data_IF_609304486729
#
_entry.id   IF_609304486729
#
_cell.length_a   1.000
_cell.length_b   1.000
_cell.length_c   1.000
_cell.angle_alpha   90.00
_cell.angle_beta   90.00
_cell.angle_gamma   90.00
#
_symmetry.space_group_name_H-M   'P 1'
#
loop_
_entity.id
_entity.type
_entity.pdbx_description
1 polymer ?
#
# COMPACT_ATOMS: atom_id res chain seq x y z
N UNK A 1 -42.27 -63.14 8.35
CA UNK A 1 -40.97 -62.35 8.42
C UNK A 1 -41.43 -61.30 8.00
N UNK A 2 -42.90 -60.09 8.73
CA UNK A 2 -42.04 -59.34 10.11
C UNK A 2 -42.24 -57.48 9.45
N UNK A 3 -43.52 -57.76 8.68
CA UNK A 3 -44.04 -56.17 9.05
C UNK A 3 -44.12 -55.40 10.11
N UNK A 4 -43.35 -53.79 9.51
CA UNK A 4 -43.64 -52.73 11.10
C UNK A 4 -45.01 -52.14 11.03
N UNK A 5 -45.88 -52.64 11.52
CA UNK A 5 -47.24 -51.62 12.40
C UNK A 5 -46.50 -50.14 13.17
N UNK A 6 -46.33 -49.08 11.86
CA UNK A 6 -46.27 -48.23 12.25
C UNK A 6 -47.22 -47.40 12.68
N UNK A 7 -47.61 -46.87 14.12
CA UNK A 7 -49.40 -46.62 14.54
C UNK A 7 -49.13 -45.22 14.78
N UNK A 8 -49.25 -44.17 13.57
CA UNK A 8 -48.93 -43.18 13.44
C UNK A 8 -50.63 -42.41 14.14
N UNK A 9 -49.77 -42.14 15.54
CA UNK A 9 -51.13 -41.26 16.52
C UNK A 9 -51.36 -39.87 15.57
N UNK A 10 -52.85 -39.33 15.53
CA UNK A 10 -53.48 -38.39 14.98
C UNK A 10 -52.55 -37.10 15.82
N UNK A 11 -51.90 -35.99 15.74
CA UNK A 11 -51.53 -34.82 16.34
C UNK A 11 -52.87 -33.94 16.08
N UNK A 12 -53.57 -34.13 16.82
CA UNK A 12 -55.08 -33.25 17.23
C UNK A 12 -53.69 -31.65 17.55
N UNK A 13 -53.68 -30.87 15.86
CA UNK A 13 -53.99 -29.66 16.75
C UNK A 13 -54.75 -29.01 17.19
N UNK A 14 -54.96 -28.71 18.46
CA UNK A 14 -56.22 -27.88 19.09
C UNK A 14 -56.09 -26.09 18.43
N UNK A 15 -57.06 -25.82 17.88
CA UNK A 15 -57.37 -24.28 16.97
C UNK A 15 -56.98 -23.85 18.05
N UNK A 16 -55.97 -22.84 18.19
CA UNK A 16 -55.96 -21.79 19.33
C UNK A 16 -56.54 -20.70 18.99
N UNK A 17 -57.62 -20.19 19.14
CA UNK A 17 -58.12 -18.87 19.33
C UNK A 17 -57.22 -17.64 19.17
N UNK A 18 -56.73 -16.97 17.61
CA UNK A 18 -55.86 -16.32 17.80
C UNK A 18 -54.60 -16.42 17.55
N UNK A 19 -54.08 -17.58 16.85
CA UNK A 19 -53.59 -17.97 15.67
C UNK A 19 -53.42 -17.39 14.41
N UNK A 20 -54.25 -17.00 13.94
CA UNK A 20 -54.58 -16.25 12.33
C UNK A 20 -54.42 -14.67 12.81
N UNK A 21 -54.59 -14.33 13.94
CA UNK A 21 -53.82 -12.56 13.70
C UNK A 21 -52.55 -12.74 13.87
N UNK A 22 -52.12 -13.72 14.41
CA UNK A 22 -50.34 -13.76 14.41
C UNK A 22 -50.08 -13.94 12.95
N UNK A 23 -50.55 -14.73 12.35
CA UNK A 23 -50.30 -15.46 10.56
C UNK A 23 -50.06 -14.50 9.86
N UNK A 24 -51.33 -13.37 9.99
CA UNK A 24 -51.34 -12.37 9.05
C UNK A 24 -50.82 -11.18 9.38
N UNK A 25 -50.16 -10.85 10.41
CA UNK A 25 -49.49 -9.76 10.90
C UNK A 25 -47.98 -10.37 10.08
N UNK A 26 -47.38 -11.95 10.79
CA UNK A 26 -46.11 -12.15 10.38
C UNK A 26 -46.40 -12.28 8.42
N UNK A 27 -47.30 -12.76 8.06
CA UNK A 27 -47.12 -12.64 6.89
C UNK A 27 -47.19 -11.12 5.45
N UNK A 28 -47.68 -10.31 6.51
CA UNK A 28 -47.81 -8.82 5.83
C UNK A 28 -45.77 -8.62 5.82
N UNK A 29 -45.24 -8.32 7.47
CA UNK A 29 -44.07 -8.34 7.59
C UNK A 29 -43.12 -9.13 6.39
N UNK A 30 -43.32 -10.11 6.12
CA UNK A 30 -42.99 -11.34 5.28
C UNK A 30 -42.69 -10.76 4.19
N UNK A 31 -44.16 -10.21 3.51
CA UNK A 31 -44.20 -9.35 2.20
C UNK A 31 -44.05 -7.93 2.31
N UNK A 32 -43.73 -7.28 3.16
CA UNK A 32 -43.31 -5.93 3.52
C UNK A 32 -42.15 -6.07 3.55
N UNK A 33 -40.89 -6.76 3.58
CA UNK A 33 -39.32 -6.84 3.60
C UNK A 33 -38.94 -6.73 2.42
N UNK A 34 -37.65 -5.38 2.77
CA UNK A 34 -37.27 -5.41 1.33
C UNK A 34 -36.96 -6.54 0.41
N UNK A 35 -37.26 -6.48 -0.54
CA UNK A 35 -36.46 -7.49 -1.63
C UNK A 35 -34.87 -7.40 -1.29
N UNK A 36 -34.50 -8.57 -0.98
CA UNK A 36 -33.25 -8.85 -0.65
C UNK A 36 -32.34 -8.83 -1.73
N UNK A 37 -31.52 -7.53 -1.82
CA UNK A 37 -30.79 -7.06 -2.67
C UNK A 37 -30.09 -8.51 -3.50
N UNK A 38 -29.67 -8.70 -4.85
CA UNK A 38 -29.14 -10.29 -5.34
C UNK A 38 -27.95 -9.60 -5.06
N UNK A 39 -27.01 -11.38 -4.39
CA UNK A 39 -25.91 -11.04 -3.92
C UNK A 39 -24.84 -10.75 -5.07
N UNK A 40 -25.17 -10.47 -6.78
CA UNK A 40 -24.12 -9.99 -7.17
C UNK A 40 -24.45 -8.18 -6.93
N UNK A 41 -25.31 -7.53 -7.12
CA UNK A 41 -25.10 -6.07 -6.31
C UNK A 41 -24.36 -5.75 -5.75
N UNK A 42 -24.35 -6.22 -4.30
CA UNK A 42 -23.19 -6.18 -3.03
C UNK A 42 -22.14 -6.34 -3.67
N UNK A 43 -21.60 -7.72 -4.74
CA UNK A 43 -20.26 -7.81 -5.02
C UNK A 43 -20.08 -6.66 -5.86
N UNK A 44 -20.98 -6.22 -7.14
CA UNK A 44 -20.23 -5.24 -7.59
C UNK A 44 -20.27 -3.94 -7.10
N UNK A 45 -20.60 -3.41 -5.71
CA UNK A 45 -20.57 -2.57 -5.00
C UNK A 45 -19.39 -2.63 -4.31
N UNK A 46 -18.81 -3.62 -3.82
CA UNK A 46 -18.26 -3.66 -2.79
C UNK A 46 -17.09 -3.59 -4.00
N UNK A 47 -16.94 -3.93 -5.27
CA UNK A 47 -15.79 -4.15 -5.78
C UNK A 47 -15.19 -2.59 -6.28
N UNK A 48 -16.55 -1.87 -6.41
CA UNK A 48 -16.17 -0.43 -7.24
C UNK A 48 -15.58 0.14 -6.17
N UNK A 49 -16.09 -0.31 -4.89
CA UNK A 49 -15.50 0.67 -3.97
C UNK A 49 -14.07 0.55 -3.25
N UNK A 50 -13.36 -0.70 -3.64
CA UNK A 50 -12.16 -1.38 -3.87
C UNK A 50 -11.36 -0.78 -4.32
N UNK A 51 -12.31 -0.90 -6.05
CA UNK A 51 -11.11 -0.30 -7.06
C UNK A 51 -11.35 1.03 -6.57
N UNK A 52 -12.27 2.02 -6.24
CA UNK A 52 -12.17 3.40 -6.09
C UNK A 52 -11.06 3.71 -4.83
N UNK A 53 -10.70 3.25 -3.56
CA UNK A 53 -9.52 3.10 -2.99
C UNK A 53 -8.25 2.71 -3.73
N UNK A 54 -7.80 2.16 -4.48
CA UNK A 54 -6.45 1.67 -5.48
C UNK A 54 -5.96 2.86 -5.28
N UNK A 55 -6.21 4.16 -6.20
CA UNK A 55 -5.73 5.00 -6.59
C UNK A 55 -4.98 5.69 -5.56
N UNK A 56 -5.38 6.27 -4.34
CA UNK A 56 -5.29 6.55 -3.06
C UNK A 56 -4.24 5.86 -2.25
N UNK A 57 -4.51 4.48 -2.53
CA UNK A 57 -3.53 3.50 -1.45
C UNK A 57 -2.20 3.66 -2.13
N UNK A 58 -2.49 3.06 -3.61
CA UNK A 58 -1.06 4.00 -4.22
C UNK A 58 -0.27 5.31 -4.03
N UNK A 59 -1.10 6.06 -4.34
CA UNK A 59 -0.37 7.33 -3.53
C UNK A 59 0.48 7.59 -2.49
N UNK A 60 -0.49 6.93 -1.27
CA UNK A 60 -0.12 6.81 -0.31
C UNK A 60 1.13 6.03 0.15
N UNK A 61 1.80 5.17 -0.68
CA UNK A 61 3.01 4.03 -1.16
C UNK A 61 3.88 4.74 -1.47
N UNK A 62 3.49 5.32 -2.58
CA UNK A 62 4.51 6.47 -3.27
C UNK A 62 5.18 7.29 -2.23
N UNK A 63 4.33 8.32 -1.60
CA UNK A 63 4.65 9.26 -0.74
C UNK A 63 5.82 8.76 0.69
N UNK A 64 5.54 7.78 1.19
CA UNK A 64 6.21 6.91 1.69
C UNK A 64 7.45 6.40 1.06
N UNK A 65 7.36 6.01 0.16
CA UNK A 65 8.98 5.60 -0.85
C UNK A 65 9.53 6.84 -0.53
N UNK A 66 8.97 7.70 -1.18
CA UNK A 66 9.46 9.16 -1.85
C UNK A 66 10.19 9.49 -0.33
N UNK A 67 9.79 9.78 0.90
CA UNK A 67 10.12 9.75 2.61
C UNK A 67 11.49 8.86 2.69
N UNK A 68 11.40 7.94 2.02
CA UNK A 68 12.22 6.98 2.80
C UNK A 68 13.65 7.42 1.89
N UNK A 69 13.36 8.08 -0.04
CA UNK A 69 13.95 8.11 -0.47
C UNK A 69 15.08 9.39 -0.04
N UNK A 70 14.46 10.00 0.65
CA UNK A 70 15.17 11.22 1.08
C UNK A 70 16.22 11.01 2.31
N UNK A 71 15.69 10.26 3.47
CA UNK A 71 16.65 9.73 3.98
C UNK A 71 18.05 8.54 3.52
N UNK A 72 17.36 8.10 2.80
CA UNK A 72 18.73 7.48 2.34
C UNK A 72 19.74 8.41 1.14
N UNK A 73 19.20 9.32 0.58
CA UNK A 73 19.75 10.27 0.35
C UNK A 73 20.72 11.63 0.82
N UNK A 74 20.13 11.69 1.55
CA UNK A 74 20.71 12.57 3.18
C UNK A 74 21.99 11.50 3.46
N UNK A 75 21.87 10.44 3.89
CA UNK A 75 22.72 9.41 3.98
C UNK A 75 23.90 9.30 3.42
N UNK A 76 23.76 9.46 2.10
CA UNK A 76 24.59 9.34 0.66
C UNK A 76 25.20 10.64 0.69
N UNK A 77 24.57 11.49 0.54
CA UNK A 77 25.66 12.81 0.72
C UNK A 77 26.25 13.40 2.06
N UNK A 78 26.10 12.58 3.48
CA UNK A 78 26.47 12.61 4.25
C UNK A 78 28.24 11.57 3.96
N UNK A 79 27.74 10.97 3.96
CA UNK A 79 28.79 9.56 3.52
C UNK A 79 30.21 9.90 2.22
N UNK A 80 29.31 10.60 1.07
CA UNK A 80 30.16 11.70 0.45
C UNK A 80 30.67 12.53 0.83
N UNK A 81 30.38 13.30 1.71
CA UNK A 81 31.40 14.05 2.52
C UNK A 81 32.31 14.12 3.57
N UNK A 82 32.01 12.91 3.85
CA UNK A 82 33.28 12.06 4.67
C UNK A 82 34.19 11.71 4.18
N UNK A 83 33.41 10.57 3.06
CA UNK A 83 35.24 10.44 1.92
C UNK A 83 35.60 11.34 1.51
N UNK A 84 35.12 12.50 0.84
CA UNK A 84 35.90 13.49 0.22
C UNK A 84 36.97 13.56 1.23
N UNK A 85 36.44 14.17 2.10
CA UNK A 85 37.49 14.92 3.82
C UNK A 85 38.46 13.69 4.06
N UNK A 86 38.13 12.17 3.87
CA UNK A 86 39.19 11.61 3.97
C UNK A 86 40.62 11.66 2.95
N UNK A 87 40.05 12.26 1.84
CA UNK A 87 40.85 12.46 0.86
C UNK A 87 40.73 10.95 -0.05
N UNK A 88 40.22 10.29 -0.24
CA UNK A 88 40.00 8.45 -0.31
C UNK A 88 38.83 8.42 -1.67
N UNK A 89 38.34 9.49 -1.70
CA UNK A 89 36.87 9.56 -2.65
C UNK A 89 37.10 9.79 -4.32
N UNK A 90 37.36 8.65 -4.91
CA UNK A 90 37.18 9.18 -6.57
C UNK A 90 35.54 9.48 -6.72
N UNK A 91 34.68 10.64 -7.05
CA UNK A 91 33.79 10.46 -7.62
C UNK A 91 33.27 10.17 -8.97
N UNK A 92 32.53 9.37 -9.48
CA UNK A 92 32.55 9.22 -10.76
C UNK A 92 31.38 9.93 -11.58
N UNK A 93 30.77 10.44 -11.04
CA UNK A 93 30.06 11.00 -11.46
C UNK A 93 30.74 12.38 -12.13
N UNK A 94 31.16 13.06 -13.30
CA UNK A 94 31.60 13.93 -13.97
C UNK A 94 31.45 15.21 -13.05
N UNK A 95 29.77 15.91 -13.37
CA UNK A 95 28.99 16.68 -12.66
C UNK A 95 29.65 16.97 -11.49
N UNK A 96 29.40 16.11 -10.82
CA UNK A 96 29.20 16.00 -8.66
C UNK A 96 31.18 16.02 -8.80
N UNK A 97 31.83 15.68 -9.45
CA UNK A 97 33.61 15.59 -9.66
C UNK A 97 33.75 17.04 -9.69
N UNK A 98 33.08 17.90 -10.59
CA UNK A 98 33.80 19.44 -11.19
C UNK A 98 32.59 19.93 -9.51
N UNK A 99 32.09 19.84 -8.61
CA UNK A 99 31.47 20.57 -7.75
C UNK A 99 31.87 19.88 -6.08
N UNK A 100 32.88 18.98 -6.23
CA UNK A 100 33.63 18.61 -4.97
C UNK A 100 34.37 19.48 -4.48
N UNK A 101 35.16 20.67 -4.80
CA UNK A 101 35.96 21.73 -4.33
C UNK A 101 35.01 22.57 -3.44
N UNK A 102 33.50 22.62 -3.74
CA UNK A 102 32.68 23.33 -3.13
C UNK A 102 31.46 22.51 -2.35
N UNK A 103 32.08 22.29 -1.01
CA UNK A 103 30.78 21.46 -0.85
C UNK A 103 29.37 22.01 -0.24
N UNK A 104 29.03 23.12 -0.27
CA UNK A 104 27.96 24.16 -0.38
C UNK A 104 27.16 23.75 -2.07
N UNK A 105 27.82 23.80 -2.59
CA UNK A 105 27.07 23.15 -4.61
C UNK A 105 26.89 22.49 -4.64
N UNK A 106 27.94 21.18 -4.03
CA UNK A 106 27.78 19.66 -4.38
C UNK A 106 26.56 19.69 -3.63
N UNK A 107 26.10 19.72 -2.02
CA UNK A 107 24.85 19.61 -1.30
C UNK A 107 23.85 19.98 -2.07
N UNK A 108 23.75 21.66 -2.47
CA UNK A 108 22.26 22.56 -3.05
C UNK A 108 22.39 21.27 -4.58
N UNK A 109 23.34 20.94 -5.37
CA UNK A 109 23.01 20.22 -6.11
C UNK A 109 22.04 18.64 -5.91
N UNK A 110 23.13 18.15 -5.33
CA UNK A 110 22.43 16.87 -4.98
C UNK A 110 20.20 17.04 -4.29
N UNK A 111 20.74 17.96 -3.44
CA UNK A 111 19.05 18.00 -2.65
C UNK A 111 18.19 18.96 -4.20
N UNK A 112 18.68 19.73 -4.73
CA UNK A 112 17.74 19.98 -6.32
C UNK A 112 17.40 18.78 -7.15
N UNK A 113 17.90 17.89 -7.35
CA UNK A 113 17.93 16.37 -8.26
C UNK A 113 17.20 15.69 -7.14
N UNK A 114 17.11 15.64 -5.53
CA UNK A 114 16.36 14.81 -5.25
C UNK A 114 14.95 15.85 -4.95
N UNK A 115 15.08 16.68 -4.78
CA UNK A 115 13.73 17.55 -5.18
C UNK A 115 12.65 17.74 -6.20
N UNK A 116 13.38 17.46 -7.46
CA UNK A 116 13.15 17.46 -8.84
C UNK A 116 12.56 16.45 -8.85
N UNK A 117 13.50 15.19 -8.66
CA UNK A 117 12.55 13.57 -8.78
C UNK A 117 11.61 13.37 -7.48
N UNK A 118 11.60 14.24 -6.64
CA UNK A 118 10.51 14.08 -5.61
C UNK A 118 9.14 14.46 -6.21
N UNK A 119 9.49 15.30 -6.45
CA UNK A 119 8.27 16.08 -7.47
C UNK A 119 7.53 15.46 -8.92
N UNK A 120 8.43 14.68 -9.69
CA UNK A 120 8.13 13.78 -10.56
C UNK A 120 7.39 13.08 -9.96
N UNK A 121 7.57 11.90 -9.24
CA UNK A 121 7.03 10.85 -8.66
C UNK A 121 6.01 11.17 -7.40
N UNK A 122 5.80 12.85 -6.96
CA UNK A 122 4.68 12.88 -6.53
C UNK A 122 3.40 13.66 -7.37
N UNK A 123 3.83 13.99 -8.25
CA UNK A 123 2.88 14.32 -9.35
C UNK A 123 2.38 13.21 -10.23
N UNK A 124 3.10 12.23 -10.37
CA UNK A 124 2.59 10.32 -11.09
C UNK A 124 1.83 9.68 -9.87
N UNK A 125 2.28 10.06 -8.68
CA UNK A 125 1.69 9.16 -7.89
C UNK A 125 0.51 8.43 -7.68
N UNK A 126 0.03 8.35 -8.85
CA UNK A 126 -1.47 7.37 -8.97
C UNK A 126 -0.90 6.65 -9.80
N UNK A 127 0.27 6.77 -10.92
CA UNK A 127 0.24 5.64 -12.08
C UNK A 127 1.12 4.33 -11.46
N UNK A 128 0.68 3.11 -12.17
CA UNK A 128 1.65 1.97 -11.24
C UNK A 128 3.26 2.27 -11.83
N UNK A 129 3.25 2.24 -12.82
CA UNK A 129 5.07 2.63 -13.64
C UNK A 129 5.24 3.33 -12.06
N UNK A 130 5.27 4.65 -11.62
CA UNK A 130 5.74 5.66 -11.05
C UNK A 130 5.85 4.47 -9.45
N UNK A 131 4.78 3.69 -9.26
CA UNK A 131 5.24 2.99 -8.09
C UNK A 131 6.63 1.66 -8.29
N UNK A 132 6.71 1.63 -9.19
CA UNK A 132 7.28 0.24 -9.47
C UNK A 132 8.81 1.06 -9.61
N UNK A 133 9.16 2.35 -10.02
CA UNK A 133 10.15 3.24 -9.89
C UNK A 133 11.00 3.60 -8.76
N UNK A 134 9.87 4.02 -8.18
CA UNK A 134 9.63 4.42 -6.97
C UNK A 134 10.78 3.66 -6.09
N UNK A 135 10.10 2.37 -6.16
CA UNK A 135 10.42 0.81 -5.61
C UNK A 135 11.80 0.43 -5.55
N UNK A 136 12.22 0.40 -6.93
CA UNK A 136 13.62 0.02 -7.85
C UNK A 136 14.28 1.21 -7.48
N UNK A 137 14.15 2.54 -7.02
CA UNK A 137 15.07 3.66 -6.53
C UNK A 137 15.36 3.21 -4.98
N UNK A 138 14.60 2.83 -4.87
CA UNK A 138 14.63 2.32 -2.79
C UNK A 138 15.57 1.35 -2.57
N UNK A 139 15.67 0.42 -3.68
CA UNK A 139 16.20 -0.90 -3.99
C UNK A 139 17.75 -0.57 -4.23
N UNK A 140 18.09 0.53 -5.51
CA UNK A 140 19.60 1.23 -5.68
C UNK A 140 19.55 1.62 -4.23
N UNK A 141 19.10 2.51 -4.14
CA UNK A 141 19.68 3.38 -2.62
C UNK A 141 19.81 2.82 -1.45
N UNK A 142 19.35 1.50 -1.20
CA UNK A 142 19.43 0.67 -0.42
C UNK A 142 21.07 -0.38 -0.51
N UNK A 143 20.85 -0.56 -1.67
CA UNK A 143 22.09 -1.34 -1.95
C UNK A 143 23.50 -0.26 -2.04
N UNK A 144 23.30 0.78 -2.65
CA UNK A 144 24.33 1.77 -2.31
C UNK A 144 25.06 1.86 -0.81
N UNK A 145 23.94 1.81 -0.03
CA UNK A 145 24.02 2.17 1.51
C UNK A 145 24.82 0.98 1.90
N UNK A 146 24.74 -0.32 1.41
CA UNK A 146 25.51 -0.79 2.03
C UNK A 146 26.83 -1.17 1.56
N UNK A 147 26.84 -0.85 0.09
CA UNK A 147 28.71 -0.67 -0.62
C UNK A 147 28.98 0.29 0.38
N UNK A 148 28.52 1.65 1.26
CA UNK A 148 28.82 2.53 1.64
C UNK A 148 29.66 1.84 3.43
N UNK A 149 28.60 0.56 3.91
CA UNK A 149 29.30 0.14 5.07
C UNK A 149 30.49 -0.63 4.47
N UNK A 150 30.21 -1.52 3.70
CA UNK A 150 31.47 -1.90 3.26
C UNK A 150 33.06 -1.17 3.29
N UNK A 151 32.79 -0.15 2.45
CA UNK A 151 33.85 1.25 1.85
C UNK A 151 33.77 1.49 3.42
N UNK A 152 33.54 1.93 4.23
CA UNK A 152 34.12 2.58 5.65
C UNK A 152 35.13 1.15 6.58
N UNK A 153 34.16 0.30 6.40
CA UNK A 153 34.92 -1.26 6.85
C UNK A 153 36.18 -1.13 6.76
N UNK A 154 36.60 -1.38 5.06
CA UNK A 154 38.11 -1.28 4.53
C UNK A 154 38.80 -0.28 5.06
N UNK A 155 38.09 1.09 5.12
CA UNK A 155 39.10 2.44 5.47
C UNK A 155 39.75 2.20 6.98
N UNK A 156 38.76 1.67 7.67
CA UNK A 156 38.89 1.88 9.31
C UNK A 156 39.78 0.75 10.06
N UNK A 157 39.94 -0.32 8.81
CA UNK A 157 40.75 -1.68 9.18
C UNK A 157 42.29 -1.52 9.01
#
# INVERSE_FOLDING_TARGET
>A
MLEPVVKTAPIILQDAPGADAGLTAWSRRVAEAPPRRPLWEAITTARRAIAGDAPARRARRVFLMVVFLWVLNIGDLTMTMIAHRLGQFEELNPVARGLLDCPAALTVFKLALLALSSGIFLAFRRVRLTEIACGGMCCVYTALTFVWTVYFQDIML
#
